data_IF_179217958733
#
_entry.id   IF_179217958733
#
_cell.length_a   1.000
_cell.length_b   1.000
_cell.length_c   1.000
_cell.angle_alpha   90.00
_cell.angle_beta   90.00
_cell.angle_gamma   90.00
#
_symmetry.space_group_name_H-M   'P 1'
#
loop_
_entity.id
_entity.type
_entity.pdbx_description
1 polymer ?
#
# COMPACT_ATOMS: atom_id res chain seq x y z
N UNK A 1 -15.42 7.00 -11.21
CA UNK A 1 -14.69 6.57 -11.78
C UNK A 1 -15.00 5.35 -11.28
N UNK A 2 -14.60 4.32 -12.59
CA UNK A 2 -15.02 3.27 -12.42
C UNK A 2 -14.02 2.14 -11.73
N UNK A 3 -14.72 1.53 -10.78
CA UNK A 3 -13.99 0.44 -9.59
C UNK A 3 -13.00 -0.15 -10.97
N UNK A 4 -12.89 -0.79 -11.32
CA UNK A 4 -11.77 -1.47 -12.25
C UNK A 4 -10.64 -0.34 -12.94
N UNK A 5 -11.26 0.81 -12.65
CA UNK A 5 -9.99 1.95 -13.44
C UNK A 5 -9.06 2.17 -11.96
N UNK A 6 -9.57 2.62 -11.23
CA UNK A 6 -8.81 2.92 -9.52
C UNK A 6 -8.14 1.67 -9.26
N UNK A 7 -8.80 0.23 -9.29
CA UNK A 7 -7.85 -0.81 -8.44
C UNK A 7 -6.31 -1.26 -9.93
N UNK A 8 -6.83 -0.73 -11.71
CA UNK A 8 -5.53 -0.78 -12.24
C UNK A 8 -4.68 0.46 -11.98
N UNK A 9 -4.44 0.66 -11.51
CA UNK A 9 -4.06 2.67 -11.53
C UNK A 9 -3.59 2.27 -9.98
N UNK A 10 -4.06 1.96 -8.88
CA UNK A 10 -3.40 1.50 -7.44
C UNK A 10 -2.57 0.09 -7.77
N UNK A 11 -2.45 -0.95 -8.63
CA UNK A 11 -1.61 -2.07 -9.32
C UNK A 11 -0.50 -1.42 -9.85
N UNK A 12 -0.57 -0.29 -10.74
CA UNK A 12 0.66 0.27 -11.84
C UNK A 12 1.29 1.14 -10.60
N UNK A 13 0.74 1.73 -9.56
CA UNK A 13 1.72 2.50 -8.42
C UNK A 13 2.27 1.13 -7.44
N UNK A 14 1.66 0.44 -7.08
CA UNK A 14 1.79 -0.86 -6.44
C UNK A 14 3.58 -1.55 -7.06
N UNK A 15 3.41 -1.65 -8.41
CA UNK A 15 4.11 -2.30 -9.27
C UNK A 15 5.47 -1.20 -9.24
N UNK A 16 5.41 -0.03 -9.43
CA UNK A 16 6.25 0.69 -9.39
C UNK A 16 7.45 1.38 -8.25
N UNK A 17 6.28 1.17 -6.85
CA UNK A 17 6.56 1.51 -5.43
C UNK A 17 7.99 -0.04 -4.96
N UNK A 18 7.60 -1.08 -5.70
CA UNK A 18 7.85 -2.23 -4.93
C UNK A 18 9.34 -2.60 -5.81
N UNK A 19 9.34 -1.92 -7.55
CA UNK A 19 10.65 -2.08 -8.20
C UNK A 19 11.31 -0.93 -7.40
N UNK A 20 11.12 0.13 -7.39
CA UNK A 20 11.60 1.03 -6.57
C UNK A 20 12.33 0.82 -5.31
N UNK A 21 11.70 0.68 -4.03
CA UNK A 21 12.29 -0.76 -3.40
C UNK A 21 13.14 -1.47 -3.40
N UNK A 22 13.22 -2.20 -4.28
CA UNK A 22 14.11 -3.34 -4.38
C UNK A 22 15.22 -2.48 -5.24
N UNK A 23 15.33 -1.53 -5.79
CA UNK A 23 16.59 -0.28 -5.89
C UNK A 23 17.19 -0.14 -5.41
N UNK A 24 16.31 1.28 -4.04
CA UNK A 24 17.01 1.70 -3.30
C UNK A 24 17.33 0.69 -2.06
N UNK A 25 16.80 -0.55 -1.67
CA UNK A 25 17.48 -1.89 -0.77
C UNK A 25 18.55 -1.85 -1.64
N UNK A 26 19.37 -1.93 -2.62
CA UNK A 26 20.42 -2.39 -3.18
C UNK A 26 21.52 -1.09 -2.97
N UNK A 27 20.61 0.20 -3.55
CA UNK A 27 21.52 1.38 -3.26
C UNK A 27 22.05 1.38 -1.60
N UNK A 28 21.36 1.38 -0.44
CA UNK A 28 21.40 1.61 0.49
C UNK A 28 22.48 0.49 1.29
N UNK A 29 22.48 -0.65 0.60
CA UNK A 29 23.30 -2.30 0.69
C UNK A 29 25.01 -1.25 0.76
N UNK A 30 24.97 -1.17 -0.40
CA UNK A 30 26.13 -1.12 -1.21
C UNK A 30 26.46 0.57 -1.19
N UNK A 31 26.46 1.22 -0.47
CA UNK A 31 26.25 2.47 -0.18
C UNK A 31 26.71 3.28 -1.53
N UNK A 32 25.87 3.34 -2.61
CA UNK A 32 25.60 3.91 -3.63
C UNK A 32 26.32 3.42 -4.68
N UNK A 33 27.45 2.27 -4.52
CA UNK A 33 28.26 1.56 -5.52
C UNK A 33 27.79 -0.05 -5.45
N UNK A 34 27.02 -0.10 -6.04
CA UNK A 34 26.31 -1.35 -6.59
C UNK A 34 26.91 -1.62 -7.72
N UNK A 35 27.22 -3.01 -7.28
CA UNK A 35 28.27 -3.76 -8.44
C UNK A 35 27.43 -4.17 -9.45
N UNK A 36 28.06 -4.26 -10.45
CA UNK A 36 26.75 -4.49 -11.78
C UNK A 36 26.73 -6.27 -11.85
N UNK A 37 26.96 -7.23 -11.09
CA UNK A 37 26.68 -8.58 -11.49
C UNK A 37 25.29 -8.41 -10.47
N UNK A 38 24.84 -7.47 -9.48
CA UNK A 38 23.37 -7.63 -8.66
C UNK A 38 22.66 -6.86 -8.85
N UNK A 39 23.14 -6.00 -10.30
CA UNK A 39 22.16 -5.14 -11.08
C UNK A 39 21.37 -5.74 -12.47
N UNK A 40 22.73 -7.04 -13.10
CA UNK A 40 22.18 -7.95 -14.01
C UNK A 40 20.69 -9.19 -13.18
N UNK A 41 21.74 -9.32 -12.62
CA UNK A 41 20.57 -10.79 -11.13
C UNK A 41 19.19 -9.86 -10.89
N UNK A 42 19.28 -8.68 -10.77
CA UNK A 42 18.24 -7.75 -10.36
C UNK A 42 17.02 -7.72 -11.69
N UNK A 43 17.89 -7.39 -12.82
CA UNK A 43 16.61 -7.18 -13.93
C UNK A 43 16.66 -8.60 -14.92
N UNK A 44 17.29 -9.71 -14.37
CA UNK A 44 16.83 -10.75 -14.82
C UNK A 44 15.48 -11.49 -13.87
N UNK A 45 15.74 -11.42 -12.56
CA UNK A 45 14.33 -11.52 -11.67
C UNK A 45 13.69 -10.83 -11.41
N UNK A 46 13.34 -9.33 -11.92
CA UNK A 46 12.68 -8.13 -11.64
C UNK A 46 11.07 -8.40 -12.22
N UNK A 47 10.78 -9.01 -13.02
CA UNK A 47 9.63 -9.93 -13.32
C UNK A 47 9.07 -10.65 -12.75
N UNK A 48 9.91 -11.64 -12.18
CA UNK A 48 9.81 -12.88 -11.40
C UNK A 48 9.62 -11.87 -10.15
N UNK A 49 9.82 -11.30 -9.48
CA UNK A 49 9.66 -10.69 -8.31
C UNK A 49 8.57 -9.51 -8.49
N UNK A 50 7.92 -8.64 -8.79
CA UNK A 50 6.93 -8.35 -9.62
C UNK A 50 5.71 -8.53 -9.17
N UNK A 51 5.68 -10.05 -10.36
CA UNK A 51 4.88 -10.78 -10.00
C UNK A 51 4.62 -11.27 -8.49
N UNK A 52 5.32 -11.99 -8.26
CA UNK A 52 5.17 -12.43 -6.89
C UNK A 52 4.30 -11.28 -5.57
N UNK A 53 4.72 -9.80 -5.62
CA UNK A 53 4.90 -9.26 -4.93
C UNK A 53 2.92 -8.34 -5.35
N UNK A 54 2.83 -8.49 -6.50
CA UNK A 54 1.80 -8.17 -6.69
C UNK A 54 0.82 -9.56 -6.58
N UNK A 55 0.95 -10.69 -6.85
CA UNK A 55 0.14 -12.17 -6.47
C UNK A 55 -0.35 -12.24 -4.48
N UNK A 56 0.65 -11.92 -4.17
CA UNK A 56 0.47 -11.71 -2.61
C UNK A 56 -0.47 -10.86 -2.36
N UNK A 57 -0.49 -9.48 -2.77
CA UNK A 57 -1.26 -8.07 -2.24
C UNK A 57 -2.54 -8.67 -2.88
N UNK A 58 -2.58 -9.21 -4.34
CA UNK A 58 -3.89 -9.43 -4.15
C UNK A 58 -4.59 -10.57 -3.40
N UNK A 59 -3.51 -11.54 -3.16
CA UNK A 59 -4.06 -12.47 -2.32
C UNK A 59 -4.41 -11.85 -0.50
N UNK A 60 -3.82 -11.21 -0.15
CA UNK A 60 -4.10 -10.34 0.88
C UNK A 60 -5.11 -8.97 0.51
N UNK A 61 -5.88 -9.45 0.13
CA UNK A 61 -7.11 -8.16 -0.61
C UNK A 61 -7.07 -7.16 -0.21
N UNK A 62 -5.85 -6.33 -0.83
CA UNK A 62 -5.50 -4.90 -0.86
C UNK A 62 -5.67 -4.25 -1.75
N UNK A 63 -6.24 -5.16 -2.98
CA UNK A 63 -7.20 -4.33 -3.57
C UNK A 63 -8.69 -4.20 -3.50
N UNK A 64 -9.21 -5.04 -2.65
CA UNK A 64 -10.51 -5.28 -2.73
C UNK A 64 -11.08 -4.71 -0.90
N UNK A 65 -10.31 -4.40 -0.19
CA UNK A 65 -10.71 -3.92 0.91
C UNK A 65 -10.08 -2.01 0.80
N UNK A 66 -10.71 -1.53 -0.30
CA UNK A 66 -10.27 -0.35 -0.45
C UNK A 66 -10.92 1.26 -0.09
N UNK A 67 -12.36 0.60 0.65
CA UNK A 67 -13.04 1.85 1.37
C UNK A 67 -13.61 2.21 2.57
N UNK A 68 -13.98 0.71 2.79
CA UNK A 68 -15.46 0.32 4.00
C UNK A 68 -15.03 0.65 5.20
N UNK A 69 -13.86 -0.04 5.76
CA UNK A 69 -13.41 -0.37 7.31
C UNK A 69 -11.69 -0.53 7.12
N UNK A 70 -11.12 0.55 6.92
CA UNK A 70 -9.73 0.46 6.98
C UNK A 70 -8.85 1.67 8.17
N UNK A 71 -8.84 0.90 8.99
CA UNK A 71 -8.08 1.33 10.59
C UNK A 71 -6.89 0.49 10.54
N UNK A 72 -6.43 0.01 11.94
CA UNK A 72 -5.27 -0.65 11.99
C UNK A 72 -5.45 -2.36 10.87
N UNK A 73 -6.37 -2.82 10.57
CA UNK A 73 -6.41 -4.27 9.74
C UNK A 73 -5.85 -3.87 8.70
N UNK A 74 -5.86 -2.38 7.75
CA UNK A 74 -5.19 -2.27 6.61
C UNK A 74 -4.17 -2.36 6.89
N UNK A 75 -3.25 -1.82 7.48
CA UNK A 75 -1.96 -2.08 7.95
C UNK A 75 -1.52 -3.66 8.38
N UNK A 76 -1.96 -4.23 9.11
CA UNK A 76 -1.45 -5.73 9.52
C UNK A 76 -2.03 -6.63 8.32
N UNK A 77 -3.05 -6.10 7.48
CA UNK A 77 -2.70 -6.96 6.06
C UNK A 77 -1.70 -6.86 5.31
N UNK A 78 -1.00 -4.97 4.93
CA UNK A 78 -0.14 -4.66 3.99
C UNK A 78 1.08 -5.62 4.80
N UNK A 79 1.25 -5.38 6.46
CA UNK A 79 2.69 -6.17 6.80
C UNK A 79 2.55 -7.56 6.56
N UNK A 80 1.26 -8.21 7.00
CA UNK A 80 1.39 -9.85 6.58
C UNK A 80 1.50 -10.17 5.61
N UNK A 81 0.81 -9.21 4.40
CA UNK A 81 1.14 -9.43 2.46
C UNK A 81 2.49 -9.51 2.49
N UNK A 82 3.51 -8.56 2.96
CA UNK A 82 5.08 -7.93 2.69
C UNK A 82 5.89 -9.13 3.49
N UNK A 83 5.44 -9.08 4.84
CA UNK A 83 6.05 -10.73 5.21
C UNK A 83 6.35 -12.05 4.52
N UNK A 84 4.58 -12.54 3.88
CA UNK A 84 4.67 -13.82 3.12
C UNK A 84 5.15 -13.46 1.59
N UNK A 85 5.28 -12.13 1.12
CA UNK A 85 5.76 -11.97 -0.10
C UNK A 85 7.64 -12.13 0.20
N UNK A 86 7.89 -11.42 1.72
CA UNK A 86 9.28 -11.39 1.56
C UNK A 86 10.06 -13.12 1.77
N UNK A 87 8.46 -13.76 2.39
CA UNK A 87 9.14 -15.44 2.94
C UNK A 87 9.14 -16.09 1.46
N UNK A 88 7.98 -15.97 0.92
CA UNK A 88 8.21 -16.37 -0.77
C UNK A 88 9.31 -16.35 -1.82
N UNK A 89 9.87 -14.98 -1.21
CA UNK A 89 11.09 -14.39 -2.19
C UNK A 89 12.13 -15.36 -1.90
N UNK A 90 12.21 -15.41 -0.56
CA UNK A 90 13.36 -15.58 0.12
C UNK A 90 13.21 -17.54 -0.39
N UNK A 91 11.96 -17.98 0.11
CA UNK A 91 12.17 -19.88 -0.42
C UNK A 91 12.71 -20.04 -1.90
N UNK A 92 12.13 -19.01 -2.90
CA UNK A 92 12.18 -18.89 -3.99
C UNK A 92 13.62 -19.03 -4.75
N UNK A 93 14.46 -18.08 -3.90
CA UNK A 93 15.72 -17.94 -4.00
C UNK A 93 16.75 -19.22 -3.32
N UNK A 94 16.41 -19.75 -2.22
CA UNK A 94 16.90 -20.49 -2.15
C UNK A 94 16.86 -21.86 -2.52
N UNK A 95 15.72 -22.23 -2.78
CA UNK A 95 15.25 -23.64 -3.96
C UNK A 95 15.46 -23.70 -5.06
N UNK A 96 15.54 -22.86 -6.23
CA UNK A 96 15.25 -22.59 -7.52
C UNK A 96 16.87 -21.58 -7.71
N UNK A 97 17.86 -21.38 -7.00
CA UNK A 97 18.73 -20.54 -7.25
C UNK A 97 20.06 -21.18 -6.56
N UNK A 98 19.90 -22.53 -5.69
CA UNK A 98 20.80 -23.84 -5.57
C UNK A 98 21.86 -24.02 -6.48
N UNK A 99 22.97 -22.79 -7.27
CA UNK A 99 23.62 -23.34 -7.95
C UNK A 99 24.07 -21.93 -8.85
N UNK A 100 23.45 -20.57 -8.80
CA UNK A 100 24.05 -19.90 -9.41
C UNK A 100 24.77 -19.09 -8.28
N UNK A 101 26.10 -18.31 -8.76
CA UNK A 101 26.98 -17.88 -7.66
C UNK A 101 26.77 -16.53 -7.06
N UNK A 102 25.53 -16.08 -7.13
CA UNK A 102 25.50 -14.72 -6.77
C UNK A 102 23.98 -14.90 -5.28
N UNK A 103 24.21 -15.29 -4.28
CA UNK A 103 23.43 -14.97 -3.16
C UNK A 103 23.52 -13.35 -3.05
N UNK A 104 22.26 -13.27 -3.74
CA UNK A 104 21.84 -11.61 -2.88
C UNK A 104 21.96 -11.23 -1.31
N UNK A 105 22.67 -10.49 -1.21
CA UNK A 105 22.92 -10.17 0.33
C UNK A 105 21.51 -10.03 1.50
N UNK A 106 21.80 -11.41 2.44
CA UNK A 106 20.21 -11.35 2.91
C UNK A 106 19.47 -10.23 3.42
N UNK A 107 20.45 -8.96 3.90
CA UNK A 107 20.38 -7.71 4.15
C UNK A 107 19.88 -6.84 2.88
N UNK A 108 19.48 -7.29 1.88
CA UNK A 108 18.66 -6.78 0.79
C UNK A 108 17.42 -7.01 0.90
N UNK A 109 17.23 -9.04 1.15
CA UNK A 109 15.46 -8.79 1.44
C UNK A 109 15.02 -7.69 2.92
N UNK A 110 15.83 -7.78 3.89
CA UNK A 110 15.05 -7.35 4.88
C UNK A 110 15.15 -5.68 4.61
N UNK A 111 16.21 -5.28 4.11
CA UNK A 111 15.47 -3.57 3.37
C UNK A 111 14.51 -3.08 2.62
N UNK A 112 14.45 -4.53 1.36
CA UNK A 112 13.33 -4.43 0.24
C UNK A 112 12.24 -4.75 1.89
N UNK A 113 12.36 -5.93 2.64
CA UNK A 113 11.06 -5.73 3.57
C UNK A 113 10.29 -4.23 4.21
N UNK A 114 11.19 -3.90 4.77
CA UNK A 114 10.72 -2.27 5.69
C UNK A 114 10.68 -1.70 4.37
N UNK A 115 11.41 -1.20 3.33
CA UNK A 115 11.02 -0.09 2.29
C UNK A 115 9.70 -0.55 2.04
N UNK A 116 9.06 -1.41 1.41
CA UNK A 116 7.77 -1.91 0.76
C UNK A 116 6.49 -1.44 1.82
N UNK A 117 6.69 -1.92 3.25
CA UNK A 117 5.77 -1.64 4.37
C UNK A 117 5.66 0.22 4.22
N UNK A 118 7.13 0.53 4.10
CA UNK A 118 7.24 2.42 4.22
C UNK A 118 6.26 3.03 2.82
N UNK A 119 7.21 2.10 2.01
CA UNK A 119 6.30 3.15 0.39
C UNK A 119 4.96 2.67 0.06
N UNK A 120 4.41 1.30 0.48
CA UNK A 120 2.83 0.67 0.06
C UNK A 120 2.18 1.13 0.85
N UNK A 121 2.97 1.39 2.32
CA UNK A 121 1.89 1.38 3.64
C UNK A 121 1.55 2.75 3.72
N UNK A 122 3.15 3.45 3.28
CA UNK A 122 2.82 5.05 2.71
C UNK A 122 1.97 5.35 1.87
N UNK A 123 2.20 5.16 0.80
CA UNK A 123 1.36 5.33 0.04
C UNK A 123 -0.18 5.45 0.32
N UNK A 124 -0.70 4.45 0.55
CA UNK A 124 -1.92 4.16 0.78
C UNK A 124 -2.10 5.32 2.11
N UNK A 125 -1.45 5.76 3.14
CA UNK A 125 -2.18 6.53 4.42
C UNK A 125 -1.72 7.71 3.53
N UNK A 126 -0.71 8.43 2.65
CA UNK A 126 -0.87 9.65 2.10
C UNK A 126 -2.14 9.95 1.09
N UNK A 127 -2.46 8.55 0.53
CA UNK A 127 -3.85 8.80 -0.31
C UNK A 127 -4.60 9.03 0.14
N UNK A 128 -4.69 8.39 2.05
CA UNK A 128 -6.01 8.93 2.62
C UNK A 128 -5.77 9.94 3.63
N UNK A 129 -5.30 10.83 4.03
CA UNK A 129 -5.10 11.66 4.46
C UNK A 129 -5.44 12.89 4.01
N UNK A 130 -4.75 12.67 2.27
CA UNK A 130 -5.04 13.59 1.25
C UNK A 130 -6.58 13.17 0.92
N UNK A 131 -7.37 12.22 0.93
CA UNK A 131 -8.80 12.18 0.65
C UNK A 131 -9.59 12.77 2.33
N UNK A 132 -9.43 12.56 3.20
CA UNK A 132 -9.66 13.02 4.57
C UNK A 132 -9.88 14.55 4.56
N UNK A 133 -8.27 14.90 4.32
CA UNK A 133 -7.90 16.32 4.55
C UNK A 133 -8.84 17.22 3.39
N UNK A 134 -8.35 16.48 1.92
CA UNK A 134 -9.41 17.42 1.01
C UNK A 134 -10.42 16.87 0.58
N UNK A 135 -11.60 15.99 1.07
CA UNK A 135 -12.83 15.97 1.21
C UNK A 135 -12.75 15.70 2.60
N UNK A 136 -12.94 16.74 3.22
CA UNK A 136 -13.78 17.35 4.34
C UNK A 136 -14.94 17.09 3.79
N UNK A 137 -16.06 16.33 4.25
CA UNK A 137 -17.44 16.32 3.87
C UNK A 137 -17.99 17.33 4.22
N UNK A 138 -18.17 18.48 3.34
CA UNK A 138 -19.57 19.43 4.33
C UNK A 138 -20.47 18.68 4.75
N UNK A 139 -20.51 19.16 6.02
CA UNK A 139 -20.78 18.20 7.16
C UNK A 139 -22.32 17.41 6.25
N UNK A 140 -22.18 16.62 6.49
CA UNK A 140 -22.90 15.09 5.98
C UNK A 140 -24.00 15.40 6.90
N UNK A 141 -24.83 16.97 7.31
CA UNK A 141 -26.36 16.90 7.95
C UNK A 141 -27.11 15.92 6.77
N UNK A 142 -28.37 15.04 7.68
CA UNK A 142 -29.31 14.35 6.51
C UNK A 142 -30.34 15.92 6.55
N UNK A 143 -30.58 16.18 5.29
CA UNK A 143 -31.86 17.01 5.43
C UNK A 143 -32.81 16.87 6.37
N UNK A 144 -32.92 17.93 7.61
CA UNK A 144 -33.89 17.23 8.10
C UNK A 144 -35.52 18.38 7.90
N UNK A 145 -36.64 17.99 7.29
CA UNK A 145 -37.22 19.17 7.09
C UNK A 145 -38.10 19.31 8.62
N UNK A 146 -38.75 20.57 9.00
CA UNK A 146 -39.06 20.56 10.43
C UNK A 146 -40.56 21.06 9.88
N UNK A 147 -41.47 20.09 10.26
CA UNK A 147 -43.04 20.40 10.36
C UNK A 147 -43.25 21.24 11.37
N UNK A 148 -43.71 22.38 11.41
CA UNK A 148 -44.30 23.53 12.74
C UNK A 148 -43.06 24.55 13.05
N UNK A 149 -43.47 25.39 12.75
CA UNK A 149 -42.35 27.05 13.24
C UNK A 149 -42.84 27.72 14.54
N UNK A 150 -43.55 26.56 15.61
CA UNK A 150 -43.58 27.41 16.74
C UNK A 150 -42.57 27.29 17.89
N UNK A 151 -42.87 27.92 18.63
CA UNK A 151 -41.12 27.43 19.79
C UNK A 151 -40.89 26.23 19.63
N UNK A 152 -41.13 25.34 19.19
CA UNK A 152 -41.05 24.10 19.43
C UNK A 152 -39.89 23.61 18.49
N UNK A 153 -40.24 24.05 17.23
CA UNK A 153 -39.89 23.96 15.65
C UNK A 153 -38.33 24.82 15.91
N UNK A 154 -38.21 26.48 16.51
CA UNK A 154 -37.60 27.22 16.47
C UNK A 154 -36.19 26.57 17.59
N UNK A 155 -36.34 26.36 18.82
CA UNK A 155 -35.38 24.93 19.60
C UNK A 155 -34.95 24.34 19.15
N UNK A 156 -35.15 23.32 18.12
CA UNK A 156 -34.73 22.11 17.54
C UNK A 156 -33.90 22.75 16.49
N UNK A 157 -34.42 23.53 15.77
CA UNK A 157 -33.51 24.13 14.90
C UNK A 157 -32.29 24.97 15.15
N UNK A 158 -32.14 25.70 16.42
CA UNK A 158 -31.14 26.37 17.07
C UNK A 158 -30.44 24.86 17.76
N UNK A 159 -30.95 23.98 17.93
CA UNK A 159 -29.66 22.85 18.78
C UNK A 159 -29.25 21.89 17.62
N UNK A 160 -29.72 22.28 16.63
CA UNK A 160 -28.96 21.36 14.89
C UNK A 160 -28.17 21.87 14.78
N UNK A 161 -28.27 23.26 14.90
CA UNK A 161 -27.21 23.89 14.34
C UNK A 161 -26.01 24.27 14.66
N UNK A 162 -26.30 24.41 16.56
CA UNK A 162 -24.89 24.24 17.27
C UNK A 162 -23.93 22.82 17.77
N UNK A 163 -24.49 22.29 16.97
CA UNK A 163 -23.69 20.73 16.52
C UNK A 163 -23.22 20.87 15.80
#
# INVERSE_FOLDING_TARGET
MNRYLRVILLAILDIVLVNLSMIVALWLRFDGNVPGQFIGAYQDLAVVFTVFWIVTFYFFGLYKKLWQYASIGELVSIIAAVSVGTAAIISYTYFMIEGSALPMPRSVFLLTWLLNIGFVGGSRLAWRLFRDYAWVPVRGGRPVLIVGAGDAGALVARELKSH
#
